data_IF_913555163055
#
_entry.id   IF_913555163055
#
_cell.length_a   1.000
_cell.length_b   1.000
_cell.length_c   1.000
_cell.angle_alpha   90.00
_cell.angle_beta   90.00
_cell.angle_gamma   90.00
#
_symmetry.space_group_name_H-M   'P 1'
#
loop_
_entity.id
_entity.type
_entity.pdbx_description
1 polymer ?
#
# COMPACT_ATOMS: atom_id res chain seq x y z
N UNK A 1 -2.04 -28.80 -9.80
CA UNK A 1 -1.89 -28.93 -8.44
C UNK A 1 -0.94 -27.32 -8.59
N UNK A 2 -1.27 -26.80 -7.46
CA UNK A 2 -0.60 -25.43 -7.23
C UNK A 2 0.59 -25.52 -6.26
N UNK A 3 1.82 -24.94 -7.07
CA UNK A 3 2.92 -25.36 -6.11
C UNK A 3 3.60 -23.94 -5.65
N UNK A 4 4.16 -24.18 -4.40
CA UNK A 4 4.59 -22.81 -3.07
C UNK A 4 6.00 -22.95 -3.52
N UNK A 5 6.79 -22.16 -3.41
CA UNK A 5 7.94 -21.56 -3.21
C UNK A 5 8.81 -20.95 -2.47
N UNK A 6 9.72 -20.58 -1.51
CA UNK A 6 10.03 -19.62 -0.60
C UNK A 6 11.02 -18.69 -1.72
N UNK A 7 10.39 -17.43 -2.05
CA UNK A 7 11.73 -15.91 -2.18
C UNK A 7 12.88 -16.13 -1.88
N UNK A 8 14.08 -16.12 -2.96
CA UNK A 8 15.22 -16.07 -1.93
C UNK A 8 15.08 -14.63 -1.11
N UNK A 9 15.82 -15.00 0.10
CA UNK A 9 16.45 -13.15 0.82
C UNK A 9 15.62 -12.69 1.62
N UNK A 10 13.87 -13.01 1.46
CA UNK A 10 13.02 -13.05 2.32
C UNK A 10 12.89 -13.67 3.57
N UNK A 11 13.49 -14.41 3.92
CA UNK A 11 13.61 -15.37 5.47
C UNK A 11 12.47 -15.93 5.59
N UNK A 12 11.65 -16.31 4.53
CA UNK A 12 10.36 -17.54 4.75
C UNK A 12 9.19 -16.21 4.52
N UNK A 13 9.95 -14.95 4.62
CA UNK A 13 8.53 -14.28 4.36
C UNK A 13 7.79 -13.80 3.20
N UNK A 14 8.36 -14.39 2.04
CA UNK A 14 7.92 -14.28 0.75
C UNK A 14 7.93 -15.65 -0.17
N UNK A 15 7.02 -16.09 -0.66
CA UNK A 15 6.43 -16.81 -1.85
C UNK A 15 6.34 -16.77 -3.44
N UNK A 16 6.62 -17.48 -3.79
CA UNK A 16 6.08 -17.48 -5.04
C UNK A 16 4.99 -19.07 -5.38
N UNK A 17 4.20 -18.17 -6.21
CA UNK A 17 2.50 -19.35 -6.29
C UNK A 17 2.94 -19.58 -7.51
N UNK A 18 3.05 -20.39 -8.19
CA UNK A 18 2.65 -20.87 -9.62
C UNK A 18 1.13 -22.38 -9.81
N UNK A 19 1.13 -22.28 -11.30
CA UNK A 19 -0.61 -22.88 -11.15
C UNK A 19 -1.55 -22.62 -11.03
N UNK A 20 -2.10 -21.75 -11.17
CA UNK A 20 -3.26 -21.49 -10.07
C UNK A 20 -4.59 -21.28 -10.68
N UNK A 21 -5.55 -21.74 -10.84
CA UNK A 21 -7.02 -21.36 -11.37
C UNK A 21 -7.83 -20.48 -10.55
N UNK A 22 -7.33 -19.34 -10.90
CA UNK A 22 -8.29 -18.68 -9.95
C UNK A 22 -10.21 -18.93 -10.02
N UNK A 23 -10.33 -19.18 -11.12
CA UNK A 23 -11.91 -19.80 -11.80
C UNK A 23 -12.24 -21.11 -10.93
N UNK A 24 -11.59 -22.10 -10.37
CA UNK A 24 -11.73 -23.08 -10.25
C UNK A 24 -11.23 -23.38 -8.72
N UNK A 25 -10.55 -22.19 -8.00
CA UNK A 25 -10.53 -22.29 -6.30
C UNK A 25 -11.70 -22.99 -5.45
N UNK A 26 -11.40 -23.68 -5.05
CA UNK A 26 -12.47 -24.14 -3.70
C UNK A 26 -12.73 -22.89 -2.59
N UNK A 27 -13.51 -22.86 -2.26
CA UNK A 27 -13.62 -21.73 -0.87
C UNK A 27 -13.02 -21.85 -0.09
N UNK A 28 -12.08 -23.58 0.43
CA UNK A 28 -11.02 -23.63 1.17
C UNK A 28 -9.54 -23.03 0.86
N UNK A 29 -9.57 -23.00 -0.29
CA UNK A 29 -8.17 -23.20 -1.25
C UNK A 29 -8.23 -21.28 -1.24
N UNK A 30 -9.07 -20.50 -1.06
CA UNK A 30 -9.03 -19.44 -1.06
C UNK A 30 -8.76 -18.41 0.23
N UNK A 31 -9.75 -19.42 1.25
CA UNK A 31 -9.09 -19.09 2.61
C UNK A 31 -7.09 -19.29 2.81
N UNK A 32 -7.02 -20.51 2.39
CA UNK A 32 -5.63 -20.92 2.33
C UNK A 32 -4.92 -20.17 1.75
N UNK A 33 -5.21 -19.55 0.57
CA UNK A 33 -4.07 -18.68 -0.09
C UNK A 33 -4.35 -17.32 0.83
N UNK A 34 -4.98 -16.57 1.20
CA UNK A 34 -5.51 -15.21 1.92
C UNK A 34 -4.42 -15.98 3.41
N UNK A 35 -4.56 -16.59 4.07
CA UNK A 35 -3.87 -16.72 5.04
C UNK A 35 -2.33 -16.97 4.68
N UNK A 36 -1.70 -17.68 3.76
CA UNK A 36 -0.49 -18.20 3.52
C UNK A 36 -0.15 -16.21 2.65
N UNK A 37 -0.63 -15.35 2.36
CA UNK A 37 -0.54 -14.20 1.86
C UNK A 37 -0.17 -12.93 3.18
N UNK A 38 -1.05 -13.64 4.57
CA UNK A 38 -0.94 -12.57 5.50
C UNK A 38 0.38 -13.30 6.81
N UNK A 39 0.72 -14.49 6.28
CA UNK A 39 2.15 -15.02 7.03
C UNK A 39 3.24 -14.62 6.70
N UNK A 40 3.04 -14.80 4.99
CA UNK A 40 4.36 -14.20 4.01
C UNK A 40 4.78 -13.43 3.28
N UNK A 41 4.05 -12.21 3.87
CA UNK A 41 3.97 -10.91 3.83
C UNK A 41 3.89 -10.33 2.17
N UNK A 42 4.73 -11.34 1.31
CA UNK A 42 4.85 -11.13 0.08
C UNK A 42 4.54 -12.45 -0.80
N UNK A 43 3.95 -12.36 -1.27
CA UNK A 43 3.29 -13.54 -2.44
C UNK A 43 2.82 -12.64 -4.24
N UNK A 44 3.66 -13.47 -4.96
CA UNK A 44 4.21 -13.37 -6.61
C UNK A 44 3.56 -14.62 -7.15
N UNK A 45 2.36 -14.09 -7.96
CA UNK A 45 1.48 -15.16 -8.17
C UNK A 45 1.57 -15.32 -10.00
N UNK A 46 2.55 -15.71 -10.60
CA UNK A 46 3.23 -15.75 -11.96
C UNK A 46 1.92 -16.91 -13.11
N UNK A 47 2.35 -15.84 -14.31
CA UNK A 47 0.64 -16.42 -15.14
C UNK A 47 -0.64 -16.83 -14.83
N UNK A 48 -1.18 -15.55 -14.50
CA UNK A 48 -2.51 -16.00 -13.59
C UNK A 48 -3.83 -15.58 -14.57
N UNK A 49 -3.22 -15.37 -15.68
CA UNK A 49 -4.25 -15.10 -17.06
C UNK A 49 -5.44 -13.90 -16.47
N UNK A 50 -4.85 -13.28 -15.32
CA UNK A 50 -6.34 -12.22 -15.51
C UNK A 50 -6.13 -10.72 -16.00
N UNK A 51 -7.41 -10.29 -16.10
CA UNK A 51 -7.45 -8.79 -16.61
C UNK A 51 -7.78 -7.64 -15.43
N UNK A 52 -7.55 -7.08 -15.78
CA UNK A 52 -8.01 -5.70 -15.03
C UNK A 52 -9.56 -6.04 -14.22
N UNK A 53 -10.61 -6.21 -15.23
CA UNK A 53 -11.08 -6.79 -14.32
C UNK A 53 -11.57 -8.23 -13.60
N UNK A 54 -11.06 -9.02 -13.53
CA UNK A 54 -11.27 -10.27 -12.89
C UNK A 54 -9.71 -10.10 -11.99
N UNK A 55 -8.92 -9.55 -12.16
CA UNK A 55 -8.24 -8.85 -10.87
C UNK A 55 -9.13 -8.22 -9.29
N UNK A 56 -9.83 -7.17 -9.96
CA UNK A 56 -10.69 -7.00 -8.87
C UNK A 56 -11.39 -7.63 -8.37
N UNK A 57 -11.81 -8.72 -9.07
CA UNK A 57 -13.05 -9.52 -8.41
C UNK A 57 -12.14 -10.49 -7.95
N UNK A 58 -10.61 -11.38 -7.96
CA UNK A 58 -10.13 -11.57 -7.24
C UNK A 58 -9.82 -10.99 -5.95
N UNK A 59 -9.12 -10.19 -5.94
CA UNK A 59 -8.69 -9.44 -4.70
C UNK A 59 -10.00 -8.86 -3.44
N UNK A 60 -11.04 -9.21 -3.99
CA UNK A 60 -12.38 -8.70 -3.62
C UNK A 60 -12.73 -10.48 -2.29
N UNK A 61 -12.16 -11.40 -3.10
CA UNK A 61 -12.10 -12.67 -2.16
C UNK A 61 -11.56 -12.22 -0.86
N UNK A 62 -10.26 -11.77 -0.62
CA UNK A 62 -9.23 -11.51 0.12
C UNK A 62 -9.65 -9.91 1.30
N UNK A 63 -10.28 -9.10 0.93
CA UNK A 63 -10.17 -7.54 1.72
C UNK A 63 -11.20 -7.03 0.76
N UNK A 64 -11.17 -5.67 1.10
CA UNK A 64 -12.21 -4.52 0.75
C UNK A 64 -11.11 -3.35 -0.15
N UNK A 65 -11.67 -3.39 -0.76
CA UNK A 65 -11.20 -1.70 -1.42
C UNK A 65 -11.49 -0.89 -0.17
N UNK A 66 -9.62 -0.25 -0.40
CA UNK A 66 -9.80 0.84 0.58
C UNK A 66 -8.88 1.56 -0.18
N UNK A 67 -9.20 3.36 -0.88
CA UNK A 67 -8.43 3.92 -0.36
C UNK A 67 -8.06 5.26 0.21
N UNK A 68 -7.39 5.52 0.99
CA UNK A 68 -7.36 6.44 1.85
C UNK A 68 -7.70 7.92 0.92
N UNK A 69 -7.12 8.15 -0.07
CA UNK A 69 -7.58 9.93 -0.67
C UNK A 69 -9.04 9.27 -0.48
N UNK A 70 -9.93 8.38 -1.14
CA UNK A 70 -11.39 8.81 -1.40
C UNK A 70 -11.73 8.92 0.17
N UNK A 71 -11.33 7.92 1.07
CA UNK A 71 -11.98 7.99 2.48
C UNK A 71 -11.60 9.46 2.96
N UNK A 72 -10.79 10.42 2.52
CA UNK A 72 -10.31 11.59 3.24
C UNK A 72 -11.35 12.25 2.08
N UNK A 73 -11.53 12.13 1.04
CA UNK A 73 -12.54 13.14 0.10
C UNK A 73 -14.05 13.32 0.77
N UNK A 74 -14.54 11.65 0.94
CA UNK A 74 -15.57 11.78 1.58
C UNK A 74 -15.83 11.89 2.81
N UNK A 75 -14.87 11.73 3.57
CA UNK A 75 -14.91 12.55 5.38
C UNK A 75 -14.97 14.10 4.70
N UNK A 76 -14.54 14.49 4.17
CA UNK A 76 -14.67 16.16 3.88
C UNK A 76 -16.03 16.54 3.39
N UNK A 77 -16.26 15.64 2.48
CA UNK A 77 -17.98 16.01 1.77
C UNK A 77 -18.51 14.89 1.73
N UNK A 78 -19.47 14.81 3.51
CA UNK A 78 -20.49 13.36 4.05
C UNK A 78 -21.60 13.47 3.08
N UNK A 79 -22.13 14.60 2.81
CA UNK A 79 -23.06 15.04 1.96
C UNK A 79 -23.37 14.54 0.15
N UNK A 80 -22.33 14.01 0.10
CA UNK A 80 -21.78 13.22 -1.02
C UNK A 80 -22.49 11.81 -1.25
N UNK A 81 -22.53 11.05 -0.09
CA UNK A 81 -22.56 9.35 0.27
C UNK A 81 -21.88 8.96 -0.14
N UNK A 82 -20.25 9.07 -0.42
CA UNK A 82 -19.51 8.19 -1.16
C UNK A 82 -19.70 8.58 -3.33
N UNK A 83 -20.70 9.19 -3.20
CA UNK A 83 -20.88 9.32 -4.83
C UNK A 83 -19.60 10.90 -5.09
N UNK A 84 -18.42 10.27 -6.05
CA UNK A 84 -17.59 11.57 -6.37
C UNK A 84 -18.27 12.13 -7.46
N UNK A 85 -19.35 11.70 -8.50
CA UNK A 85 -19.67 12.51 -9.23
C UNK A 85 -20.62 13.95 -8.56
N UNK A 86 -21.27 13.43 -7.37
CA UNK A 86 -21.77 14.84 -6.74
C UNK A 86 -20.67 15.79 -5.97
N UNK A 87 -19.71 15.38 -6.08
CA UNK A 87 -18.78 16.35 -5.22
C UNK A 87 -18.26 17.43 -6.49
N UNK A 88 -18.29 16.51 -7.55
CA UNK A 88 -17.53 17.03 -9.14
C UNK A 88 -18.50 18.37 -9.33
N UNK A 89 -19.83 17.90 -9.35
CA UNK A 89 -21.08 19.08 -9.57
C UNK A 89 -21.71 19.78 -8.60
N UNK A 90 -21.01 19.68 -7.28
CA UNK A 90 -21.11 21.08 -6.47
C UNK A 90 -20.73 22.41 -6.28
N UNK A 91 -21.22 23.11 -5.96
CA UNK A 91 -20.87 24.32 -6.50
C UNK A 91 -20.20 24.72 -5.00
N UNK A 92 -20.05 24.10 -3.90
CA UNK A 92 -19.40 24.30 -2.59
C UNK A 92 -18.03 23.88 -2.70
N UNK A 93 -17.75 23.32 -3.76
CA UNK A 93 -15.97 22.79 -4.04
C UNK A 93 -15.07 23.58 -5.23
N UNK A 94 -14.48 23.97 -4.73
CA UNK A 94 -13.20 24.56 -5.90
C UNK A 94 -13.02 24.20 -7.02
N UNK A 95 -12.83 24.58 -8.36
CA UNK A 95 -12.97 24.22 -9.61
C UNK A 95 -11.18 23.50 -9.62
N UNK A 96 -10.46 24.01 -8.76
CA UNK A 96 -9.13 23.21 -8.70
C UNK A 96 -9.42 21.89 -7.86
N UNK A 97 -9.73 21.82 -7.35
CA UNK A 97 -10.17 20.73 -5.80
C UNK A 97 -11.00 19.62 -7.07
N UNK A 98 -12.01 20.25 -7.63
CA UNK A 98 -12.65 19.09 -8.57
C UNK A 98 -11.87 19.11 -9.85
N UNK A 99 -10.92 19.72 -10.37
CA UNK A 99 -9.79 19.19 -11.03
C UNK A 99 -8.69 17.86 -10.75
N UNK A 100 -8.81 17.67 -9.39
CA UNK A 100 -7.39 17.03 -8.99
C UNK A 100 -8.21 15.30 -9.01
N UNK A 101 -9.47 15.81 -8.39
CA UNK A 101 -10.18 14.80 -8.55
C UNK A 101 -10.52 14.15 -9.78
N UNK A 102 -10.93 14.74 -10.78
CA UNK A 102 -11.24 14.47 -11.89
C UNK A 102 -10.16 13.50 -12.50
N UNK A 103 -8.68 14.02 -12.36
CA UNK A 103 -7.42 13.30 -12.99
C UNK A 103 -7.14 12.23 -12.21
N UNK A 104 -7.65 11.96 -10.52
CA UNK A 104 -7.54 11.09 -9.94
C UNK A 104 -8.42 9.89 -10.56
N UNK A 105 -9.63 10.42 -10.62
CA UNK A 105 -10.54 9.15 -11.69
C UNK A 105 -10.40 8.57 -13.36
N UNK A 106 -9.20 9.77 -13.77
CA UNK A 106 -8.77 9.13 -15.30
C UNK A 106 -7.87 8.47 -14.91
N UNK A 107 -6.90 8.23 -13.92
CA UNK A 107 -6.17 7.37 -13.81
C UNK A 107 -6.12 6.03 -13.22
N UNK A 108 -7.88 6.01 -12.83
CA UNK A 108 -8.41 4.79 -12.35
C UNK A 108 -8.82 5.35 -10.61
N UNK A 109 -8.45 6.27 -10.03
CA UNK A 109 -8.54 6.30 -8.52
C UNK A 109 -10.42 6.56 -8.07
N UNK A 110 -10.60 6.63 -7.10
CA UNK A 110 -11.84 7.03 -7.28
C UNK A 110 -12.85 6.65 -8.01
N UNK A 111 -12.95 5.41 -8.48
CA UNK A 111 -13.71 4.88 -9.38
C UNK A 111 -14.33 3.64 -9.27
N UNK A 112 -15.68 3.98 -8.82
CA UNK A 112 -16.22 2.95 -8.29
C UNK A 112 -16.61 1.60 -9.64
N UNK A 113 -16.78 2.08 -10.49
CA UNK A 113 -17.22 1.17 -11.62
C UNK A 113 -15.96 0.11 -11.66
N UNK A 114 -14.77 0.87 -11.94
CA UNK A 114 -13.38 -0.10 -11.88
C UNK A 114 -13.25 -0.98 -10.57
N UNK A 115 -13.55 -0.37 -9.44
CA UNK A 115 -13.15 -0.69 -7.88
C UNK A 115 -11.95 -0.27 -7.84
N UNK A 116 -11.92 0.97 -8.03
CA UNK A 116 -10.30 2.14 -7.80
C UNK A 116 -9.24 1.61 -8.01
N UNK A 117 -8.54 0.61 -9.14
CA UNK A 117 -7.98 0.17 -9.44
C UNK A 117 -7.44 1.54 -9.81
N UNK A 118 -6.15 1.74 -9.29
CA UNK A 118 -4.89 2.76 -9.59
C UNK A 118 -4.20 2.53 -11.09
N UNK A 119 -4.33 3.04 -12.26
CA UNK A 119 -3.10 2.70 -13.17
C UNK A 119 -1.80 3.31 -13.04
N UNK A 120 -0.96 2.62 -12.97
CA UNK A 120 0.63 2.98 -13.01
C UNK A 120 1.42 2.44 -14.06
N UNK A 121 1.67 3.91 -14.93
CA UNK A 121 2.07 3.36 -16.05
C UNK A 121 2.42 4.81 -16.41
N UNK A 122 3.46 4.98 -17.26
CA UNK A 122 3.99 5.96 -18.12
C UNK A 122 3.70 6.20 -19.16
N UNK A 123 3.15 5.37 -19.81
CA UNK A 123 2.00 5.30 -21.35
C UNK A 123 0.66 6.28 -21.20
N UNK A 124 0.79 7.09 -22.69
CA UNK A 124 0.19 8.30 -23.15
C UNK A 124 -0.75 7.55 -23.84
N UNK A 125 -1.49 8.16 -24.46
CA UNK A 125 -2.92 8.00 -25.19
C UNK A 125 -3.14 8.76 -25.95
N UNK A 126 -3.12 9.24 -26.65
CA UNK A 126 -3.17 10.43 -28.09
C UNK A 126 -2.79 11.79 -26.85
N UNK A 127 -1.64 11.78 -26.85
CA UNK A 127 -0.49 12.28 -25.91
C UNK A 127 -0.75 12.39 -24.08
N UNK A 128 -1.67 12.24 -24.01
CA UNK A 128 -2.42 12.40 -22.47
C UNK A 128 -1.91 11.08 -21.88
N UNK A 129 -1.46 10.85 -20.47
CA UNK A 129 -0.84 9.72 -19.82
C UNK A 129 -2.44 9.37 -19.21
N UNK A 130 -2.48 7.81 -19.13
CA UNK A 130 -3.04 7.07 -18.88
C UNK A 130 -3.31 6.53 -17.15
N UNK A 131 -1.89 6.70 -16.44
CA UNK A 131 -1.59 6.06 -15.56
C UNK A 131 -0.99 7.31 -14.21
N UNK A 132 -0.93 6.95 -13.23
CA UNK A 132 0.24 7.91 -12.18
C UNK A 132 1.24 7.18 -12.51
N UNK A 133 2.61 7.68 -11.18
CA UNK A 133 4.23 7.39 -11.59
C UNK A 133 4.54 6.70 -12.86
N UNK A 134 4.67 7.98 -13.62
CA UNK A 134 4.80 8.15 -15.05
C UNK A 134 6.28 6.91 -15.63
N UNK A 135 7.23 7.94 -14.45
CA UNK A 135 8.62 7.65 -15.32
C UNK A 135 9.95 7.94 -14.17
N UNK A 136 10.48 7.03 -14.08
CA UNK A 136 11.94 6.72 -13.25
C UNK A 136 11.31 5.64 -12.12
N UNK A 137 12.68 5.66 -11.76
CA UNK A 137 12.47 4.74 -10.22
C UNK A 137 11.96 5.13 -9.43
N UNK A 138 11.02 4.18 -8.10
CA UNK A 138 10.72 4.41 -7.20
C UNK A 138 10.97 4.03 -5.97
N UNK A 139 11.81 5.10 -5.05
CA UNK A 139 12.20 4.47 -3.95
C UNK A 139 11.50 3.52 -2.85
N UNK A 140 12.83 2.82 -2.05
CA UNK A 140 11.81 2.59 -0.88
C UNK A 140 10.86 2.87 -0.36
N UNK A 141 9.62 1.95 -0.02
CA UNK A 141 8.40 3.25 0.13
C UNK A 141 7.26 1.95 0.26
N UNK A 142 7.09 2.23 1.49
CA UNK A 142 5.39 2.12 1.97
C UNK A 142 4.20 2.62 1.58
N UNK A 143 2.94 2.77 0.87
CA UNK A 143 2.17 3.80 0.22
C UNK A 143 1.20 4.10 1.67
N UNK A 144 1.11 5.42 1.43
CA UNK A 144 0.46 5.92 2.78
C UNK A 144 0.94 6.08 4.35
N UNK A 145 2.32 5.52 3.95
CA UNK A 145 3.09 5.69 5.32
C UNK A 145 2.78 6.65 6.52
N UNK A 146 2.52 7.98 5.87
CA UNK A 146 2.29 9.15 7.11
C UNK A 146 0.71 8.91 7.35
N UNK A 147 -0.06 8.33 6.91
CA UNK A 147 -1.32 8.16 7.70
C UNK A 147 -1.30 6.88 8.33
N UNK A 148 -2.39 7.93 9.64
CA UNK A 148 -2.45 6.17 11.20
C UNK A 148 -3.02 5.10 10.90
N UNK A 149 -4.01 5.61 9.77
CA UNK A 149 -4.55 4.30 9.28
C UNK A 149 -4.32 3.91 7.79
N UNK A 150 -3.16 3.76 7.47
CA UNK A 150 -2.64 3.33 6.43
C UNK A 150 -3.37 2.05 5.76
N UNK A 151 -3.08 1.60 4.42
CA UNK A 151 -4.05 0.63 3.75
C UNK A 151 -3.26 -0.03 3.90
N UNK A 152 -3.25 -1.86 4.66
CA UNK A 152 -2.73 -2.94 5.25
C UNK A 152 -1.70 -3.70 4.15
N UNK A 153 -2.50 -3.58 2.78
CA UNK A 153 -2.36 -4.90 2.21
C UNK A 153 -2.33 -3.87 0.62
N UNK A 154 -1.01 -4.49 -0.50
CA UNK A 154 -0.71 -3.92 -1.80
C UNK A 154 -1.04 -4.78 -2.47
N UNK A 155 -2.01 -4.91 -4.16
CA UNK A 155 -1.61 -5.86 -5.16
C UNK A 155 -1.78 -5.18 -6.49
N UNK A 156 -0.50 -5.97 -6.97
CA UNK A 156 0.21 -5.21 -8.35
C UNK A 156 -0.80 -6.37 -9.31
N UNK A 157 -1.01 -5.92 -10.62
CA UNK A 157 -1.26 -6.79 -11.70
C UNK A 157 -0.63 -6.30 -12.83
N UNK A 158 0.23 -6.89 -13.68
CA UNK A 158 1.27 -6.68 -14.80
C UNK A 158 0.16 -6.80 -15.81
N UNK A 159 -0.05 -6.19 -16.68
CA UNK A 159 -1.31 -5.63 -17.77
C UNK A 159 -0.46 -5.34 -19.17
N UNK A 160 0.67 -4.44 -18.95
CA UNK A 160 1.48 -3.95 -20.71
C UNK A 160 2.30 -4.08 -20.39
N UNK A 161 3.88 -4.61 -21.21
CA UNK A 161 5.34 -4.41 -20.82
C UNK A 161 5.73 -4.87 -19.74
N UNK A 162 5.52 -5.53 -19.14
CA UNK A 162 6.03 -5.24 -17.51
C UNK A 162 7.96 -5.92 -17.95
N UNK A 163 7.63 -7.04 -18.73
CA UNK A 163 9.37 -7.51 -18.48
C UNK A 163 11.12 -7.11 -18.60
N UNK A 164 10.70 -5.48 -18.75
CA UNK A 164 11.95 -4.52 -18.44
C UNK A 164 11.68 -3.94 -17.47
N UNK A 165 11.07 -4.10 -16.55
CA UNK A 165 10.69 -3.54 -15.15
C UNK A 165 11.04 -4.31 -13.99
N UNK A 166 11.11 -4.50 -12.40
CA UNK A 166 10.93 -4.87 -11.40
C UNK A 166 10.51 -4.61 -10.80
N UNK A 167 9.60 -4.61 -9.77
CA UNK A 167 9.08 -4.60 -8.12
C UNK A 167 10.17 -5.19 -7.28
N UNK A 168 10.92 -4.49 -6.66
CA UNK A 168 11.32 -4.75 -5.29
C UNK A 168 10.79 -4.82 -4.03
N UNK A 169 11.55 -5.91 -2.86
CA UNK A 169 10.36 -6.26 -1.77
C UNK A 169 11.78 -5.67 -0.98
N UNK A 170 11.63 -5.17 0.64
CA UNK A 170 12.50 -5.31 1.24
C UNK A 170 11.26 -5.34 2.88
N UNK A 171 11.46 -6.64 3.09
CA UNK A 171 10.87 -7.22 4.42
C UNK A 171 11.30 -6.90 5.62
N UNK A 172 10.95 -6.05 6.38
CA UNK A 172 11.82 -5.63 7.75
C UNK A 172 11.46 -6.43 8.93
N UNK A 173 10.42 -7.15 8.83
CA UNK A 173 10.83 -8.56 10.06
C UNK A 173 11.62 -8.85 10.14
N UNK A 174 12.55 -9.84 9.24
CA UNK A 174 13.75 -10.59 9.78
C UNK A 174 14.69 -9.30 10.39
N UNK A 175 14.94 -8.62 9.92
CA UNK A 175 15.92 -7.51 10.67
C UNK A 175 15.22 -7.41 12.01
N UNK A 176 14.39 -7.10 12.14
CA UNK A 176 13.99 -6.73 13.79
C UNK A 176 14.08 -7.66 14.72
N UNK A 177 13.97 -9.02 13.94
CA UNK A 177 14.09 -10.23 14.93
C UNK A 177 15.47 -11.00 15.35
N UNK A 178 16.67 -10.25 14.05
CA UNK A 178 17.91 -10.48 14.33
C UNK A 178 18.26 -9.82 15.44
N UNK A 179 17.76 -8.58 15.88
CA UNK A 179 18.32 -7.93 16.69
C UNK A 179 18.36 -8.00 18.32
N UNK A 180 19.24 -7.65 19.42
CA UNK A 180 19.29 -7.79 20.63
C UNK A 180 17.81 -7.39 21.21
N UNK A 181 17.22 -7.61 22.60
CA UNK A 181 16.38 -7.60 23.07
C UNK A 181 15.89 -5.89 23.78
N UNK A 182 17.65 -5.69 23.62
CA UNK A 182 17.96 -4.54 24.48
C UNK A 182 17.72 -3.74 23.40
N UNK A 183 17.74 -3.61 21.92
CA UNK A 183 17.39 -3.12 20.57
C UNK A 183 16.42 -2.84 20.06
N UNK A 184 15.54 -3.89 20.35
CA UNK A 184 14.02 -4.12 19.84
C UNK A 184 13.15 -3.42 20.66
N UNK A 185 13.43 -3.58 22.16
CA UNK A 185 12.54 -2.26 22.78
C UNK A 185 13.41 -0.89 23.08
N UNK A 186 14.47 -0.49 22.28
CA UNK A 186 14.82 1.03 22.04
C UNK A 186 14.02 1.41 20.69
N UNK A 187 13.85 0.47 20.00
CA UNK A 187 13.00 0.63 18.45
C UNK A 187 11.85 0.86 18.84
N UNK A 188 10.94 -0.34 19.63
CA UNK A 188 9.57 -0.01 20.11
C UNK A 188 9.31 1.27 20.40
N UNK A 189 9.84 1.80 21.12
CA UNK A 189 9.52 3.22 21.56
C UNK A 189 9.69 4.35 20.80
N UNK A 190 10.26 4.24 19.63
CA UNK A 190 10.84 5.13 18.70
C UNK A 190 10.02 5.56 17.87
N UNK A 191 9.24 7.09 17.67
CA UNK A 191 8.32 7.84 16.75
C UNK A 191 9.24 8.03 15.63
N UNK A 192 8.77 7.97 14.27
CA UNK A 192 9.17 8.54 13.17
C UNK A 192 8.48 9.57 12.86
N UNK A 193 9.27 10.70 12.39
CA UNK A 193 7.97 11.97 12.01
C UNK A 193 7.81 11.64 10.06
N UNK A 194 7.49 12.15 9.77
CA UNK A 194 6.62 11.74 8.49
C UNK A 194 6.30 13.41 7.57
N UNK A 195 6.92 13.50 6.42
CA UNK A 195 6.23 14.50 5.87
C UNK A 195 6.36 14.22 4.81
N UNK A 196 5.08 14.48 3.31
CA UNK A 196 5.65 14.38 2.26
C UNK A 196 5.81 15.47 1.43
N UNK A 197 7.30 15.52 1.16
CA UNK A 197 7.93 16.43 0.64
C UNK A 197 8.20 15.70 -1.24
N UNK A 198 7.21 16.60 -1.96
CA UNK A 198 7.49 16.50 -3.46
C UNK A 198 8.91 16.50 -4.36
N UNK A 199 8.99 15.28 -5.02
CA UNK A 199 10.46 15.30 -5.24
C UNK A 199 11.19 14.21 -4.81
N UNK A 200 11.26 14.16 -3.86
CA UNK A 200 11.38 12.77 -2.57
C UNK A 200 11.25 11.38 -3.17
N UNK A 201 10.00 11.67 -3.55
CA UNK A 201 9.71 10.09 -4.04
C UNK A 201 9.91 9.87 -4.98
N UNK A 202 10.24 10.67 -6.25
CA UNK A 202 10.68 10.31 -7.44
C UNK A 202 11.25 11.81 -8.21
N UNK A 203 12.22 11.68 -8.19
CA UNK A 203 13.20 12.91 -8.67
C UNK A 203 12.72 13.22 -10.06
N UNK A 204 11.98 12.35 -10.65
CA UNK A 204 11.60 12.27 -12.27
C UNK A 204 10.34 13.19 -11.96
N UNK A 205 9.97 12.97 -10.87
CA UNK A 205 8.25 13.83 -10.71
C UNK A 205 8.35 15.32 -10.84
N UNK A 206 8.74 15.69 -12.13
CA UNK A 206 9.04 17.31 -12.14
C UNK A 206 7.54 18.04 -12.69
N UNK A 207 5.93 16.83 -12.77
CA UNK A 207 4.71 17.51 -13.23
C UNK A 207 3.82 18.33 -12.07
N UNK A 208 3.58 19.06 -12.36
CA UNK A 208 3.22 20.01 -11.44
C UNK A 208 1.78 19.19 -10.91
N UNK A 209 0.99 18.67 -11.75
CA UNK A 209 -0.18 17.66 -11.66
C UNK A 209 0.05 16.53 -10.55
N UNK A 210 1.03 15.94 -10.70
CA UNK A 210 1.35 14.85 -9.71
C UNK A 210 1.71 15.15 -8.48
N UNK A 211 2.71 16.00 -8.45
CA UNK A 211 2.84 16.99 -7.09
C UNK A 211 1.77 17.06 -6.32
N UNK A 212 0.52 17.89 -7.03
CA UNK A 212 -0.80 18.16 -6.51
C UNK A 212 -1.66 16.91 -5.87
N UNK A 213 -1.80 16.39 -6.78
CA UNK A 213 -2.30 14.91 -6.45
C UNK A 213 -1.97 14.11 -5.16
N UNK A 214 -0.28 14.34 -5.36
CA UNK A 214 0.40 13.63 -3.87
C UNK A 214 -0.01 14.33 -2.81
N UNK A 215 -0.14 16.07 -2.87
CA UNK A 215 0.28 16.87 -1.70
C UNK A 215 -1.43 16.71 -1.62
N UNK A 216 -2.40 16.15 -2.17
CA UNK A 216 -3.86 16.08 -1.41
C UNK A 216 -4.02 14.63 -1.05
N UNK A 217 -3.36 13.50 -1.41
CA UNK A 217 -3.15 12.45 -1.05
C UNK A 217 -2.26 11.93 0.49
N UNK A 218 -1.49 13.02 0.53
CA UNK A 218 -0.97 12.72 2.21
C UNK A 218 -1.66 13.36 3.33
N UNK A 219 -1.49 12.93 4.45
CA UNK A 219 -2.46 13.59 5.37
C UNK A 219 -1.52 14.23 5.75
N UNK A 220 -1.90 15.44 6.80
CA UNK A 220 -1.37 16.57 7.29
C UNK A 220 0.14 16.55 7.70
N UNK A 221 1.08 17.45 7.29
CA UNK A 221 2.17 17.65 7.49
C UNK A 221 2.93 17.12 9.04
N UNK A 222 4.40 16.12 9.07
CA UNK A 222 4.77 16.14 10.53
C UNK A 222 3.84 15.37 11.50
N UNK A 223 3.55 14.07 10.49
CA UNK A 223 2.34 12.97 11.05
C UNK A 223 3.31 12.35 11.92
N UNK A 224 3.70 12.10 13.31
CA UNK A 224 4.22 11.20 13.98
C UNK A 224 3.32 9.50 13.86
N UNK A 225 4.49 8.66 13.53
CA UNK A 225 3.93 7.04 13.59
C UNK A 225 5.04 6.25 13.98
N UNK A 226 4.55 5.13 15.01
CA UNK A 226 5.77 4.41 15.71
C UNK A 226 6.40 3.78 14.45
N UNK A 227 7.84 3.52 14.87
CA UNK A 227 9.00 3.02 14.17
C UNK A 227 8.67 1.63 13.92
N UNK A 228 8.17 0.93 15.03
CA UNK A 228 8.09 -0.96 15.27
C UNK A 228 6.42 -0.49 15.38
N UNK A 229 5.58 -1.49 14.38
CA UNK A 229 4.13 -1.76 14.34
C UNK A 229 4.12 -3.41 13.69
N UNK A 230 3.19 -3.88 14.05
CA UNK A 230 2.80 -4.89 13.88
C UNK A 230 1.70 -4.92 12.24
N UNK A 231 2.04 -6.29 11.18
CA UNK A 231 1.14 -6.57 10.52
C UNK A 231 -0.19 -7.35 10.85
N UNK A 232 -1.44 -7.44 10.19
CA UNK A 232 -2.55 -8.03 10.21
C UNK A 232 -2.58 -9.22 11.16
N UNK A 233 -1.22 -10.14 10.21
CA UNK A 233 -0.95 -11.93 11.10
C UNK A 233 0.00 -11.73 12.11
N UNK A 234 0.31 -10.49 13.21
CA UNK A 234 0.70 -10.49 14.64
C UNK A 234 2.27 -10.22 14.16
N UNK A 235 2.98 -9.80 13.18
CA UNK A 235 4.18 -9.91 13.35
C UNK A 235 4.66 -8.35 13.13
N UNK A 236 5.46 -8.39 14.28
CA UNK A 236 6.22 -7.37 14.77
C UNK A 236 7.44 -6.71 12.89
N UNK A 237 7.42 -6.02 12.68
CA UNK A 237 8.58 -4.74 11.83
C UNK A 237 8.75 -3.75 12.03
N UNK A 238 9.28 -3.11 11.08
CA UNK A 238 9.72 -1.52 11.05
C UNK A 238 8.80 -0.97 10.06
N UNK A 239 7.92 0.39 10.34
CA UNK A 239 7.37 0.87 9.41
C UNK A 239 7.88 1.90 8.97
N UNK A 240 8.91 1.49 7.83
CA UNK A 240 10.23 2.77 7.67
C UNK A 240 9.97 2.90 6.05
N UNK A 241 9.40 4.07 5.83
CA UNK A 241 9.69 4.52 4.45
C UNK A 241 10.49 5.32 4.26
N UNK A 242 11.52 5.20 2.95
CA UNK A 242 12.56 6.59 3.00
C UNK A 242 12.02 7.57 1.95
N UNK A 243 10.89 7.49 1.92
CA UNK A 243 10.26 8.40 0.64
C UNK A 243 9.67 9.77 1.95
N UNK A 244 9.18 9.36 2.98
CA UNK A 244 8.53 10.30 3.83
C UNK A 244 8.83 10.60 5.20
N UNK A 245 10.06 9.68 5.74
CA UNK A 245 10.41 9.81 7.14
C UNK A 245 11.17 10.91 6.55
N UNK A 246 11.53 11.80 7.73
CA UNK A 246 12.24 13.29 7.72
C UNK A 246 13.19 13.15 9.09
N UNK A 247 12.88 12.65 9.99
CA UNK A 247 13.42 12.73 11.72
C UNK A 247 12.73 11.48 12.22
N UNK A 248 13.30 11.23 13.33
CA UNK A 248 13.21 10.61 14.46
C UNK A 248 12.85 11.40 15.49
N UNK A 249 11.33 11.42 16.52
CA UNK A 249 11.15 12.16 17.42
C UNK A 249 12.34 12.46 18.33
N UNK A 250 12.81 13.38 18.71
CA UNK A 250 13.24 13.55 20.07
C UNK A 250 15.36 13.62 19.70
N UNK A 251 15.37 13.36 18.46
CA UNK A 251 16.68 13.30 18.00
C UNK A 251 16.91 14.77 16.84
N UNK A 252 18.33 14.73 17.08
CA UNK A 252 18.78 15.98 16.49
C UNK A 252 18.63 15.28 14.66
N UNK A 253 18.58 16.54 14.20
CA UNK A 253 18.61 16.05 12.58
C UNK A 253 19.74 15.41 11.83
N UNK A 254 20.98 15.86 12.72
CA UNK A 254 22.20 14.90 12.17
C UNK A 254 21.81 13.28 12.53
N UNK A 255 21.92 13.24 13.81
CA UNK A 255 21.46 11.97 14.76
C UNK A 255 20.44 10.81 14.27
N UNK A 256 19.31 11.72 13.97
CA UNK A 256 17.92 11.22 12.76
C UNK A 256 18.66 10.46 11.88
N UNK A 257 19.45 11.65 10.53
CA UNK A 257 19.99 11.01 9.43
C UNK A 257 20.43 9.97 9.67
N UNK A 258 21.70 9.72 10.66
CA UNK A 258 22.74 8.46 10.77
C UNK A 258 22.21 7.45 11.17
N UNK A 259 20.92 7.32 12.41
CA UNK A 259 19.87 6.57 12.70
C UNK A 259 19.32 5.59 11.57
N UNK A 260 18.77 6.62 10.77
CA UNK A 260 18.26 6.20 9.67
C UNK A 260 18.32 5.61 8.54
N UNK A 261 20.41 5.99 8.16
CA UNK A 261 20.84 5.29 7.14
C UNK A 261 21.66 3.86 7.84
N UNK A 262 21.91 3.97 9.31
CA UNK A 262 22.07 2.81 10.10
C UNK A 262 20.90 1.88 9.25
N UNK A 263 19.55 1.97 9.94
CA UNK A 263 18.41 1.20 9.05
C UNK A 263 18.55 0.34 8.02
N UNK A 264 18.54 1.25 7.23
CA UNK A 264 18.62 1.30 5.60
C UNK A 264 19.72 -0.09 5.22
N UNK A 265 20.97 0.25 6.31
CA UNK A 265 22.27 -0.57 5.64
C UNK A 265 21.48 -2.25 6.12
N UNK A 266 21.26 -2.62 7.64
CA UNK A 266 20.97 -3.14 8.29
C UNK A 266 19.38 -4.23 7.28
N UNK A 267 18.56 -3.01 6.40
CA UNK A 267 17.68 -4.05 6.07
C UNK A 267 18.32 -4.46 4.63
N UNK A 268 18.97 -4.22 4.01
CA UNK A 268 19.44 -4.49 2.63
C UNK A 268 19.85 -5.76 2.60
N UNK A 269 19.84 -7.05 3.07
CA UNK A 269 19.86 -7.95 2.65
C UNK A 269 18.52 -8.67 2.69
N UNK A 270 17.69 -8.11 3.48
CA UNK A 270 16.03 -8.97 3.14
C UNK A 270 15.54 -8.23 2.33
N UNK A 271 16.15 -7.93 0.93
CA UNK A 271 15.25 -8.03 -0.59
C UNK A 271 15.48 -8.54 -1.11
N UNK A 272 14.40 -8.94 -1.68
CA UNK A 272 14.57 -9.08 -3.52
C UNK A 272 13.95 -8.40 -4.55
N UNK A 273 14.23 -8.28 -5.75
CA UNK A 273 14.15 -7.56 -6.93
C UNK A 273 13.15 -8.43 -7.62
N UNK A 274 11.90 -8.81 -7.68
CA UNK A 274 11.13 -9.59 -8.48
C UNK A 274 11.25 -8.67 -10.19
N UNK A 275 11.94 -9.11 -10.82
CA UNK A 275 11.78 -8.89 -12.56
C UNK A 275 10.54 -9.60 -13.11
N UNK A 276 9.81 -8.47 -13.59
CA UNK A 276 8.52 -9.49 -13.99
C UNK A 276 8.45 -10.20 -15.47
N UNK A 277 8.12 -11.52 -14.68
CA UNK A 277 8.47 -13.16 -15.68
C UNK A 277 7.24 -12.85 -16.94
N UNK A 278 5.97 -12.00 -16.96
CA UNK A 278 5.06 -12.26 -17.58
C UNK A 278 4.29 -10.88 -17.60
N UNK A 279 2.89 -10.76 -18.30
CA UNK A 279 2.35 -9.11 -18.10
C UNK A 279 1.31 -9.12 -17.30
N UNK A 280 0.64 -10.43 -17.08
CA UNK A 280 -0.09 -10.99 -15.65
C UNK A 280 0.20 -11.43 -14.84
N UNK A 281 0.94 -11.13 -14.57
CA UNK A 281 1.88 -11.96 -13.01
C UNK A 281 1.00 -10.51 -11.71
N UNK A 282 0.85 -11.35 -11.17
CA UNK A 282 0.09 -10.68 -9.89
C UNK A 282 0.59 -10.62 -8.58
N UNK A 283 1.81 -9.67 -7.93
CA UNK A 283 2.18 -9.38 -6.78
C UNK A 283 0.98 -9.26 -5.39
N UNK A 284 1.21 -9.61 -4.53
CA UNK A 284 0.30 -9.22 -3.05
C UNK A 284 1.37 -8.81 -2.17
N UNK A 285 1.47 -8.33 -1.42
CA UNK A 285 2.46 -7.83 -0.31
C UNK A 285 1.81 -7.00 0.78
N UNK A 286 1.88 -7.07 2.06
CA UNK A 286 1.80 -5.99 3.28
C UNK A 286 2.42 -5.04 2.87
N UNK A 287 1.87 -4.15 3.16
CA UNK A 287 1.85 -2.66 3.46
C UNK A 287 2.33 -2.28 4.41
N UNK A 288 2.11 -2.83 5.58
CA UNK A 288 2.83 -2.50 7.22
C UNK A 288 4.14 -2.42 6.93
N UNK A 289 4.70 -3.55 7.08
CA UNK A 289 6.31 -3.74 7.42
C UNK A 289 6.96 -4.22 6.18
N UNK A 290 6.60 -4.37 4.98
CA UNK A 290 7.33 -4.78 3.53
C UNK A 290 7.08 -2.73 2.72
N UNK A 291 8.53 -2.84 2.67
CA UNK A 291 8.32 -1.91 1.96
C UNK A 291 9.04 -2.46 0.37
N UNK A 292 8.55 -1.08 -0.71
CA UNK A 292 8.48 -1.28 -2.26
C UNK A 292 9.06 -0.34 -3.06
N UNK A 293 9.59 -1.24 -4.18
CA UNK A 293 10.52 0.25 -4.89
C UNK A 293 10.25 -0.24 -6.60
N UNK A 294 10.19 0.66 -7.25
CA UNK A 294 10.52 0.17 -9.06
C UNK A 294 11.51 0.33 -9.38
N UNK A 295 12.06 -0.49 -9.95
CA UNK A 295 13.00 -0.68 -11.23
C UNK A 295 13.03 -0.30 -12.28
N UNK A 296 13.65 -0.73 -13.68
CA UNK A 296 14.13 -0.96 -15.05
C UNK A 296 13.08 0.24 -15.66
N UNK A 297 12.90 -0.56 -16.88
CA UNK A 297 12.18 0.94 -18.05
C UNK A 297 10.60 0.57 -17.31
N UNK A 298 9.59 2.01 -17.52
CA UNK A 298 8.60 2.31 -16.94
C UNK A 298 8.08 2.99 -17.79
N UNK A 299 8.45 3.35 -19.75
CA UNK A 299 7.98 4.52 -19.90
C UNK A 299 6.02 3.83 -21.37
N UNK A 300 6.24 2.28 -21.41
CA UNK A 300 5.21 1.72 -21.62
C UNK A 300 4.49 0.71 -21.15
N UNK A 301 5.17 0.66 -20.03
CA UNK A 301 4.71 -0.08 -19.42
C UNK A 301 2.63 0.06 -18.33
N UNK A 302 2.43 -0.81 -18.59
CA UNK A 302 1.16 -0.68 -17.44
C UNK A 302 0.64 -1.32 -16.82
N UNK A 303 0.82 -1.43 -15.13
CA UNK A 303 0.53 -1.89 -14.22
C UNK A 303 -1.10 -1.16 -13.46
N UNK A 304 -1.95 -2.29 -12.89
CA UNK A 304 -2.47 -2.24 -12.14
C UNK A 304 -2.42 -2.11 -10.47
N UNK A 305 -2.94 -1.17 -9.68
CA UNK A 305 -2.51 -1.27 -8.19
C UNK A 305 -3.78 -1.19 -7.76
N UNK A 306 -4.31 -2.31 -6.37
CA UNK A 306 -4.82 -2.11 -5.78
C UNK A 306 -4.77 -1.98 -4.48
N UNK A 307 -5.51 -1.46 -3.76
CA UNK A 307 -4.77 -1.40 -2.25
C UNK A 307 -5.98 -1.70 -1.47
N UNK A 308 -6.36 -2.68 -0.39
CA UNK A 308 -7.16 -3.52 0.20
C UNK A 308 -6.92 -3.90 1.25
N UNK A 309 -8.22 -3.33 2.03
CA UNK A 309 -7.80 -3.94 3.70
C UNK A 309 -8.62 -5.43 3.99
N UNK A 310 -7.51 -6.34 4.00
CA UNK A 310 -7.75 -7.54 4.81
C UNK A 310 -8.09 -7.99 6.00
N UNK A 311 -7.98 -6.70 6.84
CA UNK A 311 -8.52 -7.08 8.19
C UNK A 311 -9.60 -7.99 8.68
N UNK A 312 -10.82 -7.67 7.80
CA UNK A 312 -11.73 -8.34 7.67
C UNK A 312 -11.74 -10.25 7.59
N UNK A 313 -10.68 -10.77 6.67
CA UNK A 313 -9.78 -11.88 6.70
C UNK A 313 -9.31 -12.21 8.07
N UNK A 314 -8.31 -11.47 8.38
CA UNK A 314 -7.92 -11.29 9.83
C UNK A 314 -8.40 -11.75 10.65
N UNK A 315 -9.77 -10.96 11.09
CA UNK A 315 -10.53 -11.28 11.98
C UNK A 315 -11.45 -12.38 11.83
N UNK A 316 -12.06 -13.05 10.49
CA UNK A 316 -12.59 -14.17 10.73
C UNK A 316 -11.70 -15.27 10.92
N UNK A 317 -10.46 -15.50 10.76
CA UNK A 317 -9.31 -16.18 11.21
C UNK A 317 -9.04 -16.05 13.00
N UNK A 318 -8.90 -15.05 13.48
CA UNK A 318 -8.27 -14.77 14.58
C UNK A 318 -9.22 -14.16 15.46
N UNK A 319 -10.58 -13.91 15.47
CA UNK A 319 -11.71 -12.99 15.85
C UNK A 319 -10.95 -11.75 16.93
N UNK A 320 -9.97 -10.98 16.71
CA UNK A 320 -8.99 -9.94 16.77
C UNK A 320 -9.24 -8.85 16.03
N UNK A 321 -9.45 -8.10 16.24
CA UNK A 321 -9.18 -6.65 15.38
C UNK A 321 -8.06 -6.25 15.51
N UNK A 322 -7.42 -6.20 14.11
CA UNK A 322 -6.26 -5.67 13.31
C UNK A 322 -5.73 -4.17 14.02
N UNK A 323 -4.93 -3.49 15.03
CA UNK A 323 -4.50 -2.82 15.50
C UNK A 323 -2.74 -2.59 15.56
N UNK A 324 -2.29 -2.43 14.88
CA UNK A 324 -1.18 -1.89 14.07
C UNK A 324 0.16 -1.70 15.07
N UNK A 325 -0.64 -0.69 15.86
CA UNK A 325 0.09 -0.18 17.03
C UNK A 325 -0.31 -0.36 18.70
N UNK A 326 0.75 -0.49 19.75
CA UNK A 326 1.04 -1.21 20.69
C UNK A 326 0.99 0.43 21.60
N UNK A 327 1.34 1.34 21.40
CA UNK A 327 1.39 2.80 22.06
C UNK A 327 0.60 3.73 21.41
N UNK A 328 -0.29 4.39 22.89
CA UNK A 328 -0.29 5.58 23.22
C UNK A 328 -0.33 6.47 22.92
N UNK A 329 -0.52 7.65 21.91
CA UNK A 329 -2.01 7.62 21.48
C UNK A 329 -2.35 7.07 19.97
N UNK A 330 -1.40 6.51 19.51
CA UNK A 330 -1.60 5.88 18.41
C UNK A 330 -2.23 5.24 17.96
N UNK A 331 -2.42 3.86 19.59
CA UNK A 331 -3.60 2.62 19.07
C UNK A 331 -4.84 3.85 19.17
N UNK A 332 -5.08 4.49 19.64
CA UNK A 332 -6.81 5.40 19.99
C UNK A 332 -7.29 6.18 19.08
N UNK A 333 -6.18 6.73 18.14
CA UNK A 333 -5.96 7.76 17.29
C UNK A 333 -6.84 6.61 15.72
N UNK A 334 -5.89 5.47 15.99
CA UNK A 334 -6.03 4.38 14.99
C UNK A 334 -7.26 3.60 14.58
N UNK A 335 -8.07 3.53 15.92
CA UNK A 335 -9.35 2.92 16.08
C UNK A 335 -10.58 3.76 15.60
N UNK A 336 -10.19 5.18 16.40
CA UNK A 336 -10.99 6.46 16.05
C UNK A 336 -11.08 6.43 14.40
N UNK A 337 -10.05 6.72 13.78
CA UNK A 337 -10.02 7.07 12.43
C UNK A 337 -10.89 5.52 11.54
N UNK A 338 -10.50 4.33 11.80
CA UNK A 338 -10.86 3.04 11.41
C UNK A 338 -12.57 2.76 12.04
N UNK A 339 -13.14 3.64 12.71
CA UNK A 339 -14.25 3.52 13.17
C UNK A 339 -15.07 4.52 12.29
N UNK A 340 -14.02 5.80 11.81
CA UNK A 340 -14.87 6.67 10.64
C UNK A 340 -14.89 5.93 9.32
N UNK A 341 -13.81 5.68 8.80
CA UNK A 341 -13.63 4.88 7.77
C UNK A 341 -14.83 3.79 7.65
N UNK A 342 -14.93 2.82 8.62
CA UNK A 342 -16.22 1.57 8.55
C UNK A 342 -17.88 2.68 8.80
N UNK A 343 -17.90 3.50 9.39
CA UNK A 343 -19.18 4.33 9.28
C UNK A 343 -19.36 4.83 7.62
N UNK A 344 -18.40 5.40 6.76
CA UNK A 344 -18.57 5.51 5.80
C UNK A 344 -18.73 4.31 4.50
N UNK A 345 -18.01 3.69 5.19
CA UNK A 345 -18.20 2.36 3.96
C UNK A 345 -19.20 1.52 4.59
N UNK A 346 -20.30 1.49 5.17
CA UNK A 346 -21.43 1.64 5.60
C UNK A 346 -23.06 2.00 4.92
N UNK A 347 -22.48 3.42 4.48
CA UNK A 347 -23.04 4.30 3.88
C UNK A 347 -23.20 3.85 2.33
N UNK A 348 -21.84 3.10 2.08
CA UNK A 348 -21.97 2.39 0.49
C UNK A 348 -22.31 0.78 0.41
N UNK A 349 -22.97 1.08 1.08
CA UNK A 349 -22.84 -0.65 1.31
C UNK A 349 -22.31 -2.00 1.80
N UNK A 350 -20.89 -1.36 1.95
CA UNK A 350 -19.97 -2.76 2.10
C UNK A 350 -20.14 -2.59 4.09
N UNK A 351 -19.82 -4.07 4.17
CA UNK A 351 -19.39 -4.21 5.64
C UNK A 351 -18.18 -4.00 6.15
N UNK A 352 -17.85 -3.43 7.20
CA UNK A 352 -16.43 -3.23 7.79
C UNK A 352 -16.44 -3.49 9.13
N UNK A 353 -15.69 -4.42 10.30
CA UNK A 353 -16.04 -4.43 11.65
C UNK A 353 -15.77 -3.25 11.99
N UNK A 354 -16.36 -3.29 13.27
CA UNK A 354 -16.41 -2.19 14.22
C UNK A 354 -15.24 -2.48 15.18
N UNK A 355 -14.68 -1.60 14.98
CA UNK A 355 -13.10 -1.80 15.91
C UNK A 355 -13.67 -1.46 17.32
N UNK A 356 -13.07 -1.79 18.62
CA UNK A 356 -13.50 -1.72 19.52
C UNK A 356 -12.07 -1.45 20.90
#
# INVERSE_FOLDING_TARGET
>A
MIRITDIPNLEGYGVFVDNIDFKHLSRQEWMDLGKLQMKKLVMIIRSTGLDSRSFHQVIKKWGQDRQNYAATLFARYPWANGQVDQIIASTEVSEEEKKIIREFQRVGGCNQKTGNTLRVSGKKVNGQRIGMFADGELLWHSNESGDIAFTPAVALLGAENMTNSATGFMVTAPYYNSLSDSFRSELDEMILIHNFVPGKINPGLNEPQDNLMYKNMCPDPDTEIPLVIQSPAGIKGLHYSFNTVTGVKGMSKSDSVRFLNDLKWGLAKYTYDYWWENDDDLLIFDNSIVQHRRLGDTTNRLCHRYQFDYTYLQYKVTKQNYIPYSQEPYRSRYVDKMNMIGNMLKHEGKSFPVFV
#
